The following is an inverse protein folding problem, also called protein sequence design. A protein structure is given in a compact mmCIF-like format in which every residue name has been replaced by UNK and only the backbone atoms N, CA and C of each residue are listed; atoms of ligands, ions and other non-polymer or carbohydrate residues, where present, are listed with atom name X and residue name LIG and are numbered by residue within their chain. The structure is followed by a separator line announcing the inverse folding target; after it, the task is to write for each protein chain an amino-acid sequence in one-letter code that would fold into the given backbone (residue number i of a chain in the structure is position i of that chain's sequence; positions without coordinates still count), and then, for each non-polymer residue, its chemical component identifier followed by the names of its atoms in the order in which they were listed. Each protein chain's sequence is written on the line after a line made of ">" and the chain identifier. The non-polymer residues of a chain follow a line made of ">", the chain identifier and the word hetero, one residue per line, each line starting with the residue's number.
data_IF_167963818723
#
_entry.id   IF_167963818723
#
_cell.length_a   1.000
_cell.length_b   1.000
_cell.length_c   1.000
_cell.angle_alpha   90.00
_cell.angle_beta   90.00
_cell.angle_gamma   90.00
#
_symmetry.space_group_name_H-M   'P 1'
#
loop_
_entity.id
_entity.type
_entity.pdbx_description
1 polymer ?
#
# COMPACT_ATOMS: atom_id res chain seq x y z
N UNK A 1 18.52 -20.11 23.80
CA UNK A 1 18.05 -18.08 22.96
C UNK A 1 16.68 -18.71 22.77
N UNK A 2 16.04 -19.50 23.04
CA UNK A 2 14.21 -19.86 22.99
C UNK A 2 13.43 -19.34 24.05
N UNK A 3 14.29 -18.62 24.93
CA UNK A 3 13.31 -18.56 26.77
C UNK A 3 12.65 -17.57 26.56
N UNK A 4 12.69 -16.61 25.85
CA UNK A 4 11.65 -14.99 26.22
C UNK A 4 10.50 -14.89 25.38
N UNK A 5 9.77 -15.64 24.37
CA UNK A 5 8.83 -15.29 23.69
C UNK A 5 7.55 -15.38 24.67
N UNK A 6 7.36 -16.35 25.67
CA UNK A 6 6.74 -16.51 26.44
C UNK A 6 6.65 -15.13 27.79
N UNK A 7 7.50 -14.99 28.29
CA UNK A 7 7.33 -13.58 28.96
C UNK A 7 7.34 -12.44 28.17
N UNK A 8 7.72 -12.64 26.71
CA UNK A 8 6.89 -11.02 26.07
C UNK A 8 5.35 -11.48 25.82
N UNK A 9 4.99 -12.16 25.27
CA UNK A 9 3.67 -12.43 25.19
C UNK A 9 2.88 -12.16 26.53
N UNK A 10 3.09 -12.53 27.35
CA UNK A 10 2.38 -12.14 28.89
C UNK A 10 2.66 -10.49 29.00
N UNK A 11 3.78 -9.93 28.64
CA UNK A 11 4.39 -8.62 29.04
C UNK A 11 2.86 -7.69 27.82
N UNK A 12 3.12 -7.78 26.80
CA UNK A 12 2.33 -7.46 25.94
C UNK A 12 0.51 -7.71 26.75
N UNK A 13 0.17 -8.67 26.98
CA UNK A 13 -0.89 -8.80 27.44
C UNK A 13 -1.28 -7.91 28.79
N UNK A 14 0.02 -7.99 29.76
CA UNK A 14 -0.40 -6.97 30.86
C UNK A 14 -1.29 -5.63 30.08
N UNK A 15 -0.19 -5.35 29.47
CA UNK A 15 -0.44 -4.01 28.39
C UNK A 15 -1.65 -3.74 27.98
N UNK A 16 -2.37 -4.89 27.15
CA UNK A 16 -3.53 -5.08 26.50
C UNK A 16 -4.80 -4.66 27.46
N UNK A 17 -4.46 -5.88 28.15
CA UNK A 17 -5.46 -5.61 29.45
C UNK A 17 -5.33 -4.00 30.21
N UNK A 18 -4.12 -3.59 30.71
CA UNK A 18 -3.99 -2.53 31.23
C UNK A 18 -5.06 -1.00 30.16
N UNK A 19 -4.42 -1.64 28.77
CA UNK A 19 -5.43 0.02 27.95
C UNK A 19 -6.94 -0.91 27.36
N UNK A 20 -7.49 -2.18 27.74
CA UNK A 20 -8.76 -2.56 27.71
C UNK A 20 -9.70 -1.70 28.79
N UNK A 21 -8.82 -2.15 30.16
CA UNK A 21 -9.75 -1.71 31.27
C UNK A 21 -9.87 -0.10 31.51
N UNK A 22 -8.64 0.56 30.77
CA UNK A 22 -8.80 1.76 30.42
C UNK A 22 -9.89 2.78 29.34
N UNK A 23 -10.67 1.70 29.06
CA UNK A 23 -11.46 1.55 27.61
C UNK A 23 -10.19 2.29 26.16
N UNK A 24 -9.14 2.38 26.26
CA UNK A 24 -8.84 2.98 25.47
C UNK A 24 -8.29 1.26 24.31
N UNK A 25 -9.69 1.30 23.63
CA UNK A 25 -9.78 0.09 22.64
C UNK A 25 -8.69 0.64 21.64
N UNK A 26 -8.70 1.43 21.07
CA UNK A 26 -7.27 1.69 19.80
C UNK A 26 -6.16 1.00 20.04
N UNK A 27 -5.86 1.36 21.48
CA UNK A 27 -3.99 0.91 21.82
C UNK A 27 -4.30 -0.14 22.23
N UNK A 28 -6.06 -0.79 22.93
CA UNK A 28 -5.58 -2.46 23.37
C UNK A 28 -5.65 -3.58 22.25
N UNK A 29 -6.36 -3.05 21.26
CA UNK A 29 -6.60 -4.04 20.03
C UNK A 29 -4.97 -4.63 19.68
N UNK A 30 -4.20 -3.49 18.99
CA UNK A 30 -2.74 -3.76 18.61
C UNK A 30 -2.07 -4.55 19.78
N UNK A 31 -2.16 -4.33 20.84
CA UNK A 31 -1.24 -5.34 21.96
C UNK A 31 -1.59 -6.79 22.21
N UNK A 32 -2.84 -7.08 22.14
CA UNK A 32 -4.00 -7.70 21.99
C UNK A 32 -3.64 -8.67 20.70
N UNK A 33 -3.21 -8.21 19.70
CA UNK A 33 -3.35 -8.79 18.16
C UNK A 33 -1.15 -9.33 18.64
N UNK A 34 -0.37 -8.26 18.75
CA UNK A 34 0.56 -9.15 19.09
C UNK A 34 1.02 -9.96 19.61
N UNK A 35 0.09 -9.58 21.00
CA UNK A 35 0.61 -11.08 22.29
C UNK A 35 0.05 -12.40 21.61
N UNK A 36 -1.11 -12.46 20.58
CA UNK A 36 -1.25 -13.74 19.71
C UNK A 36 -0.18 -14.10 19.03
N UNK A 37 0.23 -13.32 18.30
CA UNK A 37 1.83 -13.99 17.90
C UNK A 37 2.70 -14.26 18.57
N UNK A 38 3.10 -13.66 19.21
CA UNK A 38 3.97 -14.20 20.40
C UNK A 38 3.50 -15.78 20.57
N UNK A 39 2.73 -15.60 21.34
CA UNK A 39 2.02 -17.01 21.90
C UNK A 39 1.78 -18.20 20.66
N UNK A 40 1.20 -17.95 19.48
CA UNK A 40 1.46 -19.07 18.24
C UNK A 40 2.37 -19.58 18.06
N UNK A 41 3.14 -18.14 18.20
CA UNK A 41 5.16 -18.54 17.63
C UNK A 41 5.49 -19.81 19.23
N UNK A 42 5.36 -19.67 20.36
CA UNK A 42 5.22 -20.47 21.51
C UNK A 42 4.96 -21.75 21.02
N UNK A 43 3.70 -21.85 20.94
CA UNK A 43 3.07 -22.46 20.36
C UNK A 43 3.35 -23.78 19.56
N UNK A 44 4.12 -23.32 18.26
CA UNK A 44 4.99 -24.32 17.66
C UNK A 44 5.98 -24.82 17.88
N UNK A 45 6.28 -24.30 18.67
CA UNK A 45 7.49 -24.74 19.53
C UNK A 45 7.53 -25.73 20.92
N UNK A 46 6.44 -25.46 21.67
CA UNK A 46 6.01 -26.45 22.74
C UNK A 46 5.86 -27.68 22.42
N UNK A 47 6.27 -28.47 23.63
CA UNK A 47 6.48 -29.99 23.21
C UNK A 47 5.90 -30.76 24.69
N UNK A 48 5.16 -29.87 25.64
CA UNK A 48 4.41 -30.17 26.24
C UNK A 48 2.56 -29.97 26.13
N UNK A 49 2.16 -31.54 26.02
CA UNK A 49 0.64 -31.20 25.79
C UNK A 49 -0.21 -30.80 27.01
N UNK A 50 0.15 -30.04 28.05
CA UNK A 50 -0.51 -29.96 29.40
C UNK A 50 -0.31 -28.28 29.12
N UNK A 51 0.41 -28.09 28.41
CA UNK A 51 1.18 -25.93 28.52
C UNK A 51 0.68 -25.67 27.03
N UNK A 52 0.62 -26.62 26.19
CA UNK A 52 0.10 -26.26 25.10
C UNK A 52 -1.68 -25.79 25.02
N UNK A 53 -2.52 -27.22 25.80
CA UNK A 53 -3.72 -26.72 26.17
C UNK A 53 -4.16 -25.50 26.80
N UNK A 54 -2.84 -25.16 28.15
CA UNK A 54 -3.23 -24.07 28.77
C UNK A 54 -3.22 -22.99 27.90
N UNK A 55 -1.81 -22.60 27.22
CA UNK A 55 -1.73 -21.40 26.08
C UNK A 55 -2.74 -21.34 25.28
N UNK A 56 -3.44 -22.65 24.75
CA UNK A 56 -4.30 -22.09 23.61
C UNK A 56 -5.97 -21.72 23.80
N UNK A 57 -5.90 -22.26 25.50
CA UNK A 57 -7.65 -22.00 26.18
C UNK A 57 -7.31 -20.20 26.04
N UNK A 58 -5.89 -19.81 26.46
CA UNK A 58 -5.60 -18.82 26.61
C UNK A 58 -5.41 -17.64 25.59
N UNK A 59 -4.92 -18.14 24.68
CA UNK A 59 -5.30 -17.27 23.26
C UNK A 59 -6.35 -17.06 22.37
N UNK A 60 -7.31 -18.38 22.38
CA UNK A 60 -8.90 -18.22 22.60
C UNK A 60 -9.15 -17.47 23.21
N UNK A 61 -9.45 -17.07 24.39
CA UNK A 61 -9.74 -16.14 25.03
C UNK A 61 -9.43 -14.41 25.12
N UNK A 62 -8.29 -14.23 24.65
CA UNK A 62 -7.82 -13.36 24.12
C UNK A 62 -8.07 -13.19 22.55
N UNK A 63 -8.09 -13.67 21.56
CA UNK A 63 -8.52 -13.77 20.16
C UNK A 63 -10.00 -13.32 20.49
N UNK A 64 -10.52 -13.98 21.56
CA UNK A 64 -12.18 -13.48 21.47
C UNK A 64 -12.51 -12.07 21.78
N UNK A 65 -11.38 -11.40 22.73
CA UNK A 65 -11.86 -9.86 23.12
C UNK A 65 -11.04 -9.10 22.39
N UNK A 66 -10.23 -9.81 21.25
CA UNK A 66 -9.41 -8.49 20.20
C UNK A 66 -10.86 -8.46 19.56
N UNK A 67 -11.60 -9.61 19.10
CA UNK A 67 -12.56 -9.37 18.46
C UNK A 67 -13.66 -8.92 18.92
N UNK A 68 -14.22 -8.57 19.92
CA UNK A 68 -15.26 -7.67 20.38
C UNK A 68 -14.68 -6.59 20.22
N UNK A 69 -13.33 -6.16 20.89
CA UNK A 69 -13.04 -4.72 20.39
C UNK A 69 -13.05 -4.20 19.14
N UNK A 70 -12.33 -4.84 18.65
CA UNK A 70 -12.66 -4.54 16.96
C UNK A 70 -14.05 -4.63 16.23
N UNK A 71 -15.18 -5.31 16.43
CA UNK A 71 -16.46 -4.77 16.40
C UNK A 71 -16.88 -3.63 16.84
N UNK A 72 -16.30 -3.27 18.49
CA UNK A 72 -16.59 -2.12 19.23
C UNK A 72 -15.64 -0.73 18.07
N UNK A 73 -14.58 -0.71 17.78
CA UNK A 73 -13.73 0.12 17.19
C UNK A 73 -14.47 -0.14 15.82
N UNK A 74 -14.91 -0.63 14.53
CA UNK A 74 -15.72 -0.33 13.77
C UNK A 74 -17.27 0.13 13.94
N UNK A 75 -18.22 0.15 15.14
CA UNK A 75 -19.32 0.21 15.44
C UNK A 75 -19.27 2.03 16.02
N UNK A 76 -18.18 1.65 16.47
CA UNK A 76 -17.88 3.11 17.49
C UNK A 76 -17.16 4.71 16.84
N UNK A 77 -17.60 4.49 15.52
CA UNK A 77 -16.78 5.26 14.67
C UNK A 77 -17.99 6.66 14.24
N UNK A 78 -17.89 7.27 15.46
CA UNK A 78 -19.03 8.79 16.19
C UNK A 78 -17.74 9.79 17.13
N UNK A 79 -17.13 10.69 16.81
CA UNK A 79 -16.36 11.46 17.16
C UNK A 79 -15.16 11.45 18.00
N UNK A 80 -13.81 11.36 17.77
CA UNK A 80 -13.14 11.71 19.26
C UNK A 80 -11.52 11.80 18.72
N UNK A 81 -10.99 12.75 18.18
CA UNK A 81 -9.53 13.50 18.52
C UNK A 81 -8.57 12.44 18.39
N UNK A 82 -7.98 12.65 17.14
CA UNK A 82 -6.65 11.51 17.03
C UNK A 82 -6.81 11.37 15.62
N UNK A 83 -6.70 12.63 14.96
CA UNK A 83 -6.84 12.43 13.37
C UNK A 83 -6.12 12.81 12.71
N UNK A 84 -4.90 12.19 12.08
CA UNK A 84 -3.95 11.64 11.40
C UNK A 84 -3.69 9.93 11.30
N UNK A 85 -3.09 9.47 12.11
CA UNK A 85 -2.73 7.78 12.14
C UNK A 85 -3.96 6.96 12.03
N UNK A 86 -4.72 7.00 12.24
CA UNK A 86 -6.08 5.97 12.18
C UNK A 86 -6.65 6.41 10.93
N UNK A 87 -6.74 7.87 9.80
CA UNK A 87 -7.71 7.87 9.09
C UNK A 87 -6.58 7.80 7.92
N UNK A 88 -5.49 7.89 7.94
CA UNK A 88 -4.31 7.25 7.31
C UNK A 88 -4.42 5.61 6.69
N UNK A 89 -4.39 4.93 8.21
CA UNK A 89 -4.57 3.39 8.14
C UNK A 89 -5.76 3.26 7.47
N UNK A 90 -6.61 3.60 8.28
CA UNK A 90 -8.48 3.07 7.32
C UNK A 90 -8.08 3.93 5.58
N UNK A 91 -7.68 4.68 5.09
CA UNK A 91 -7.07 4.96 3.98
C UNK A 91 -6.50 4.10 3.26
N UNK A 92 -5.08 4.02 3.74
CA UNK A 92 -4.14 2.81 3.61
C UNK A 92 -4.77 1.37 2.97
N UNK A 93 -6.17 0.93 4.30
CA UNK A 93 -6.73 -0.29 3.93
C UNK A 93 -7.61 -0.39 2.85
N UNK A 94 -8.58 0.98 2.57
CA UNK A 94 -9.11 1.01 1.35
C UNK A 94 -8.17 1.23 0.13
N UNK A 95 -6.89 1.73 0.24
CA UNK A 95 -5.83 1.86 -0.42
C UNK A 95 -5.52 0.38 -1.16
N UNK A 96 -5.27 -0.43 0.00
CA UNK A 96 -4.83 -1.90 -0.63
C UNK A 96 -6.06 -2.92 -1.43
N UNK A 97 -7.31 -2.08 -1.37
CA UNK A 97 -8.28 -2.62 -1.90
C UNK A 97 -8.81 -2.03 -3.67
N UNK A 98 -7.90 -0.62 -3.46
CA UNK A 98 -7.88 -0.22 -4.83
C UNK A 98 -6.66 -0.96 -5.78
N UNK A 99 -5.54 -0.73 -5.15
CA UNK A 99 -4.13 -0.31 -5.53
C UNK A 99 -3.91 -1.96 -5.63
N UNK A 100 -3.66 -2.67 -6.63
CA UNK A 100 -2.87 -3.74 -7.15
C UNK A 100 -1.15 -4.07 -6.84
N UNK A 101 -0.98 -4.10 -5.70
CA UNK A 101 0.37 -3.96 -5.57
C UNK A 101 0.99 -5.92 -5.79
N UNK A 102 1.45 -5.22 -6.97
CA UNK A 102 2.19 -7.07 -7.57
C UNK A 102 3.60 -6.68 -8.15
N UNK A 103 4.08 -8.41 -7.64
CA UNK A 103 5.97 -8.61 -8.63
C UNK A 103 5.01 -9.12 -9.70
N UNK A 104 5.30 -8.46 -10.96
CA UNK A 104 4.72 -9.38 -12.32
C UNK A 104 6.05 -10.08 -12.29
N UNK A 105 5.75 -11.22 -13.27
CA UNK A 105 6.69 -11.98 -13.98
C UNK A 105 6.69 -12.47 -15.18
N UNK A 106 6.97 -11.07 -16.10
CA UNK A 106 6.67 -10.70 -17.07
C UNK A 106 7.62 -10.29 -17.73
N UNK A 107 9.02 -11.52 -18.56
CA UNK A 107 10.33 -10.32 -19.56
C UNK A 107 10.10 -9.81 -20.68
N UNK A 108 11.18 -9.04 -21.16
CA UNK A 108 10.61 -8.74 -21.99
C UNK A 108 10.31 -9.58 -23.34
N UNK A 109 11.38 -10.45 -23.28
CA UNK A 109 11.05 -11.68 -24.24
C UNK A 109 9.33 -12.13 -24.48
N UNK A 110 8.56 -12.08 -23.58
CA UNK A 110 7.44 -12.24 -23.38
C UNK A 110 6.47 -11.41 -24.21
N UNK A 111 7.25 -9.90 -24.31
CA UNK A 111 6.51 -9.13 -25.24
C UNK A 111 7.05 -8.92 -26.58
N UNK A 112 6.05 -9.33 -27.81
CA UNK A 112 6.37 -9.47 -28.99
C UNK A 112 6.80 -8.22 -29.87
N UNK A 113 7.66 -7.57 -30.43
CA UNK A 113 7.22 -6.24 -31.27
C UNK A 113 7.29 -5.16 -30.29
N UNK A 114 7.15 -3.89 -30.89
CA UNK A 114 7.86 -2.61 -29.88
C UNK A 114 9.07 -2.42 -29.29
N UNK A 115 10.37 -2.76 -30.00
CA UNK A 115 11.62 -2.73 -30.19
C UNK A 115 12.18 -1.12 -29.48
N UNK A 116 11.11 -0.16 -30.04
CA UNK A 116 12.09 1.40 -30.05
C UNK A 116 11.03 1.59 -28.56
N UNK A 117 10.03 1.05 -28.09
CA UNK A 117 9.40 1.57 -26.71
C UNK A 117 10.11 0.84 -25.83
N UNK A 118 10.55 -0.28 -26.02
CA UNK A 118 11.17 -1.30 -25.07
C UNK A 118 12.52 -0.52 -24.99
N UNK A 119 13.38 -0.31 -25.98
CA UNK A 119 14.94 0.10 -25.36
C UNK A 119 14.44 1.85 -24.92
N UNK A 120 13.39 2.42 -25.59
CA UNK A 120 13.02 3.90 -24.37
C UNK A 120 12.82 3.24 -23.29
N UNK A 121 12.46 2.66 -23.22
CA UNK A 121 12.23 2.37 -21.48
C UNK A 121 13.51 1.68 -20.31
N UNK A 122 14.41 0.69 -21.43
CA UNK A 122 14.99 -0.03 -21.07
C UNK A 122 16.09 1.35 -20.36
N UNK A 123 16.44 2.25 -21.43
CA UNK A 123 17.35 2.87 -21.21
C UNK A 123 16.71 3.86 -20.15
N UNK A 124 15.99 4.56 -19.35
CA UNK A 124 14.62 5.16 -18.78
C UNK A 124 14.65 4.81 -17.34
N UNK A 125 14.42 3.38 -17.64
CA UNK A 125 15.07 2.94 -16.42
C UNK A 125 15.48 2.19 -15.85
N UNK A 126 16.25 1.03 -16.42
CA UNK A 126 17.08 0.11 -15.96
C UNK A 126 18.49 1.06 -16.04
N UNK A 127 18.73 1.84 -16.67
CA UNK A 127 20.40 2.52 -16.85
C UNK A 127 20.33 3.35 -15.58
N UNK A 128 19.16 4.13 -15.05
CA UNK A 128 19.68 4.66 -14.07
C UNK A 128 19.81 3.88 -12.90
N UNK A 129 19.18 2.72 -12.19
CA UNK A 129 18.99 1.87 -11.35
C UNK A 129 20.33 0.97 -11.66
N UNK A 130 20.97 0.87 -12.80
CA UNK A 130 21.78 -0.58 -13.22
C UNK A 130 23.23 0.73 -12.80
N UNK A 131 23.51 2.20 -13.56
CA UNK A 131 24.52 2.72 -13.46
C UNK A 131 24.26 4.13 -12.91
N UNK A 132 23.89 4.40 -11.82
CA UNK A 132 23.49 5.67 -11.29
C UNK A 132 24.86 7.03 -11.63
N UNK A 133 25.65 6.22 -11.33
CA UNK A 133 27.36 7.42 -11.64
C UNK A 133 27.21 8.12 -13.04
N UNK A 134 25.99 7.55 -14.00
CA UNK A 134 26.41 8.57 -15.33
C UNK A 134 24.88 8.95 -15.11
N UNK A 135 24.42 9.16 -14.05
CA UNK A 135 22.48 9.70 -13.98
C UNK A 135 23.30 11.32 -12.72
N UNK A 136 24.23 12.03 -12.76
CA UNK A 136 24.73 12.82 -11.79
C UNK A 136 24.87 14.66 -12.47
N UNK A 137 24.09 15.12 -11.78
CA UNK A 137 24.43 16.82 -12.19
C UNK A 137 22.83 16.99 -13.10
N UNK A 138 23.23 16.93 -14.16
CA UNK A 138 22.01 17.89 -15.61
C UNK A 138 21.07 16.54 -15.89
N UNK A 139 21.83 15.32 -16.02
CA UNK A 139 21.61 13.75 -16.70
C UNK A 139 20.85 13.47 -15.64
N UNK A 140 19.36 13.64 -15.54
CA UNK A 140 18.27 12.74 -14.43
C UNK A 140 17.88 11.67 -14.82
N UNK A 141 16.86 10.31 -14.40
CA UNK A 141 16.25 9.55 -14.55
C UNK A 141 15.16 10.25 -15.31
N UNK A 142 14.61 9.52 -16.19
CA UNK A 142 12.97 9.57 -16.44
C UNK A 142 12.07 9.42 -15.67
N UNK A 143 11.29 10.83 -15.28
CA UNK A 143 10.53 10.36 -13.80
C UNK A 143 8.73 10.01 -13.97
N UNK A 144 8.47 10.18 -15.51
CA UNK A 144 7.30 9.70 -16.30
C UNK A 144 7.16 9.21 -17.73
N UNK A 145 6.59 8.20 -18.44
CA UNK A 145 6.30 8.13 -19.45
C UNK A 145 4.99 7.86 -19.77
N UNK A 146 4.59 8.28 -20.93
CA UNK A 146 2.91 8.14 -21.66
C UNK A 146 3.19 7.37 -22.78
N UNK A 147 2.51 6.06 -22.38
CA UNK A 147 2.38 4.94 -23.60
C UNK A 147 1.17 4.84 -24.36
N UNK A 148 1.13 5.51 -25.49
CA UNK A 148 -0.08 6.13 -26.17
C UNK A 148 -0.37 4.78 -27.55
N UNK A 149 -1.66 4.70 -27.90
CA UNK A 149 -1.61 3.95 -29.21
C UNK A 149 -3.28 3.14 -28.75
N UNK A 150 -3.45 2.15 -30.19
CA UNK A 150 -5.04 2.04 -29.92
C UNK A 150 -4.85 0.60 -29.04
N UNK A 151 -6.30 0.38 -28.34
CA UNK A 151 -6.36 -0.75 -27.44
C UNK A 151 -5.60 -1.79 -27.71
N UNK A 152 -5.43 -2.98 -27.25
CA UNK A 152 -4.79 -4.46 -27.11
C UNK A 152 -3.42 -4.20 -27.73
N UNK A 153 -2.77 -3.27 -28.08
CA UNK A 153 -1.56 -3.36 -28.34
C UNK A 153 -0.35 -3.72 -27.26
N UNK A 154 -0.77 -4.47 -25.89
CA UNK A 154 0.42 -4.68 -25.11
C UNK A 154 0.99 -3.51 -24.40
N UNK A 155 0.31 -2.19 -24.12
CA UNK A 155 0.66 -1.32 -22.86
C UNK A 155 1.27 -1.48 -21.85
N UNK A 156 -0.24 -1.94 -21.42
CA UNK A 156 -0.13 -2.74 -19.70
C UNK A 156 0.40 -4.21 -19.42
N UNK A 157 1.05 -4.92 -20.66
CA UNK A 157 1.99 -6.02 -20.60
C UNK A 157 3.34 -5.53 -20.46
N UNK A 158 3.50 -4.39 -21.43
CA UNK A 158 4.83 -3.66 -21.63
C UNK A 158 5.12 -2.91 -20.26
N UNK A 159 4.15 -2.27 -19.27
CA UNK A 159 4.57 -1.72 -18.54
C UNK A 159 4.58 -2.94 -16.90
N UNK A 160 3.72 -3.74 -17.54
CA UNK A 160 4.25 -5.17 -16.18
C UNK A 160 5.31 -5.62 -16.35
N UNK A 161 6.36 -5.90 -18.08
CA UNK A 161 7.71 -6.64 -18.11
C UNK A 161 8.63 -5.23 -17.26
N UNK A 162 8.85 -3.65 -17.41
CA UNK A 162 9.57 -3.27 -17.31
C UNK A 162 9.68 -3.70 -15.19
N UNK A 163 8.32 -3.80 -14.65
CA UNK A 163 8.55 -4.03 -13.60
C UNK A 163 9.81 -5.02 -12.48
N UNK A 164 8.65 -6.25 -13.80
CA UNK A 164 9.68 -7.43 -13.54
C UNK A 164 11.33 -7.29 -13.73
N UNK A 165 11.90 -7.14 -14.57
CA UNK A 165 12.67 -6.43 -15.20
C UNK A 165 13.79 -5.30 -14.49
N UNK A 166 13.10 -4.13 -13.94
CA UNK A 166 13.69 -3.61 -12.86
C UNK A 166 13.59 -4.10 -11.15
N UNK A 167 13.35 -5.60 -11.24
CA UNK A 167 12.59 -5.86 -9.18
C UNK A 167 12.07 -4.49 -8.73
N UNK A 168 11.06 -3.71 -9.40
CA UNK A 168 10.42 -2.82 -9.22
C UNK A 168 9.16 -3.00 -8.21
N UNK A 169 8.66 -2.34 -7.29
CA UNK A 169 7.22 -3.02 -6.43
C UNK A 169 6.50 -2.27 -7.74
N UNK A 170 5.01 -3.03 -8.38
CA UNK A 170 4.16 -2.28 -9.20
C UNK A 170 3.12 -1.85 -8.37
N UNK A 171 2.87 -0.57 -9.01
CA UNK A 171 1.58 -0.50 -8.50
C UNK A 171 0.66 0.26 -9.72
N UNK A 172 -0.58 -0.80 -9.69
CA UNK A 172 -1.39 -0.72 -11.04
C UNK A 172 -2.78 0.18 -10.11
N UNK A 173 -3.12 1.13 -10.67
CA UNK A 173 -4.30 1.47 -10.73
C UNK A 173 -5.17 1.94 -11.60
N UNK A 174 -6.22 2.00 -12.00
CA UNK A 174 -7.08 2.74 -12.59
C UNK A 174 -7.54 3.88 -12.47
N UNK A 175 -7.45 5.03 -13.29
CA UNK A 175 -7.83 6.09 -13.31
C UNK A 175 -9.45 6.60 -12.68
N UNK A 176 -10.75 5.21 -13.09
CA UNK A 176 -11.91 5.22 -12.89
C UNK A 176 -11.96 5.00 -11.03
N UNK A 177 -10.68 4.30 -10.61
CA UNK A 177 -10.79 4.13 -9.20
C UNK A 177 -10.61 5.25 -8.12
N UNK A 178 -9.78 6.21 -8.71
CA UNK A 178 -9.55 7.32 -8.16
C UNK A 178 -10.69 8.60 -8.20
N UNK A 179 -11.48 7.98 -8.95
CA UNK A 179 -12.90 8.97 -8.86
C UNK A 179 -13.78 8.62 -7.86
N UNK A 180 -13.95 7.97 -7.02
CA UNK A 180 -14.80 7.67 -6.08
C UNK A 180 -15.78 8.45 -5.63
N UNK A 181 -16.95 7.83 -5.17
CA UNK A 181 -18.28 8.82 -5.06
C UNK A 181 -17.95 9.82 -3.25
N UNK A 182 -16.74 9.68 -2.77
CA UNK A 182 -16.95 10.33 -1.77
C UNK A 182 -15.90 12.31 -2.07
N UNK A 183 -17.10 12.88 -1.91
CA UNK A 183 -15.99 14.40 -1.71
C UNK A 183 -14.92 14.46 -1.19
N UNK A 184 -13.57 14.30 -1.29
CA UNK A 184 -12.42 14.70 -0.53
C UNK A 184 -11.50 13.38 -0.36
N UNK A 185 -12.33 12.12 -0.64
CA UNK A 185 -11.30 10.55 -0.31
C UNK A 185 -10.54 11.16 -1.20
N UNK A 186 -10.69 11.26 -2.39
CA UNK A 186 -9.84 10.56 -3.56
C UNK A 186 -8.41 12.01 -3.72
N UNK A 187 -8.16 12.54 -3.27
CA UNK A 187 -6.82 13.55 -2.80
C UNK A 187 -6.07 12.89 -1.84
N UNK A 188 -6.62 12.23 -1.18
CA UNK A 188 -5.34 11.83 -0.23
C UNK A 188 -5.42 10.31 -0.48
N UNK A 189 -6.16 9.59 -1.62
CA UNK A 189 -5.82 8.63 -1.93
C UNK A 189 -4.65 8.52 -2.96
N UNK A 190 -4.73 9.53 -3.73
CA UNK A 190 -3.44 10.14 -4.84
C UNK A 190 -2.23 10.36 -4.17
N UNK A 191 -2.17 10.92 -2.85
CA UNK A 191 -0.83 11.44 -1.77
C UNK A 191 -0.08 10.64 -1.73
N UNK A 192 -1.35 9.27 -1.14
CA UNK A 192 -0.79 8.34 -0.10
C UNK A 192 -0.41 7.04 -1.02
N UNK A 193 -0.83 7.06 -2.11
CA UNK A 193 -0.61 6.20 -3.21
C UNK A 193 0.95 6.82 -3.70
N UNK A 194 1.53 7.94 -3.82
CA UNK A 194 3.10 8.43 -4.26
C UNK A 194 3.45 8.19 -2.45
N UNK A 195 3.26 8.25 -1.62
CA UNK A 195 3.86 8.27 -0.22
C UNK A 195 3.92 6.54 -0.32
N UNK A 196 3.09 5.69 -0.61
CA UNK A 196 3.60 4.09 -0.44
C UNK A 196 5.11 3.81 -1.40
N UNK A 197 3.83 4.25 -2.74
CA UNK A 197 5.15 4.41 -3.93
C UNK A 197 6.95 4.38 -3.42
N UNK A 198 7.01 5.88 -2.25
CA UNK A 198 8.55 6.23 -1.66
C UNK A 198 8.64 5.56 -0.75
N UNK A 199 7.87 4.89 0.17
CA UNK A 199 8.48 3.70 0.58
C UNK A 199 9.00 3.09 0.31
N UNK A 200 8.04 2.38 -0.65
CA UNK A 200 8.65 0.76 -1.32
C UNK A 200 9.55 1.07 -2.62
N UNK A 201 10.69 2.46 -2.97
CA UNK A 201 11.47 2.30 -3.87
C UNK A 201 12.29 1.13 -3.79
N UNK A 202 12.62 0.81 -5.16
CA UNK A 202 12.47 1.36 -6.40
C UNK A 202 11.25 0.87 -6.77
N UNK A 203 9.91 1.76 -7.19
CA UNK A 203 8.76 1.24 -7.27
C UNK A 203 8.10 1.98 -9.04
N UNK A 204 7.07 1.75 -9.54
CA UNK A 204 6.32 1.87 -10.92
C UNK A 204 5.30 2.16 -10.00
N UNK A 205 4.83 3.34 -10.53
CA UNK A 205 3.00 3.48 -10.77
C UNK A 205 2.92 3.50 -11.73
N UNK A 206 1.77 2.35 -12.35
CA UNK A 206 1.00 2.18 -13.57
C UNK A 206 0.01 2.80 -13.35
N UNK A 207 -0.70 3.81 -14.31
CA UNK A 207 -2.22 4.59 -14.17
C UNK A 207 -2.44 4.19 -15.93
N UNK A 208 -3.38 2.83 -15.62
CA UNK A 208 -4.31 2.70 -16.77
C UNK A 208 -5.89 4.01 -17.00
N UNK A 209 -5.78 4.05 -18.60
CA UNK A 209 -6.87 4.83 -19.10
C UNK A 209 -6.93 6.58 -18.25
N UNK A 210 -5.76 7.11 -18.58
CA UNK A 210 -5.31 8.25 -17.66
C UNK A 210 -6.50 9.29 -18.28
N UNK A 211 -6.46 9.41 -19.52
CA UNK A 211 -7.33 9.83 -20.99
C UNK A 211 -8.94 10.28 -20.05
N UNK A 212 -9.56 8.92 -19.12
CA UNK A 212 -10.44 9.44 -18.58
C UNK A 212 -10.24 10.33 -17.40
N UNK A 213 -8.89 10.29 -16.58
CA UNK A 213 -9.03 11.62 -15.26
C UNK A 213 -8.45 12.96 -16.46
N UNK A 214 -7.77 12.59 -17.79
CA UNK A 214 -7.56 13.93 -18.49
C UNK A 214 -8.02 14.70 -19.58
N UNK A 215 -9.51 14.68 -19.34
CA UNK A 215 -10.75 15.23 -19.94
C UNK A 215 -9.87 16.90 -20.01
N UNK A 216 -10.40 17.40 -21.26
CA UNK A 216 -10.04 18.88 -21.78
C UNK A 216 -10.90 19.96 -20.75
N UNK A 217 -9.54 20.48 -20.21
CA UNK A 217 -10.41 21.81 -19.10
C UNK A 217 -11.19 22.89 -20.50
N UNK A 218 -12.80 22.76 -20.03
CA UNK A 218 -13.43 23.81 -20.66
C UNK A 218 -14.64 23.57 -20.98
N UNK A 219 -14.90 22.02 -21.20
CA UNK A 219 -16.36 21.58 -21.32
C UNK A 219 -17.37 21.50 -19.99
N UNK A 220 -17.98 22.05 -19.51
CA UNK A 220 -18.97 22.50 -18.96
C UNK A 220 -19.53 21.66 -17.91
N UNK A 221 -18.94 20.06 -18.00
CA UNK A 221 -19.25 19.10 -17.66
C UNK A 221 -18.34 17.97 -16.93
N UNK A 222 -17.14 19.22 -16.60
CA UNK A 222 -16.13 18.40 -15.70
C UNK A 222 -16.16 18.55 -14.47
N UNK A 223 -16.79 17.54 -13.54
CA UNK A 223 -16.88 17.52 -12.03
C UNK A 223 -15.34 18.28 -11.45
N UNK A 224 -15.56 18.93 -10.65
CA UNK A 224 -14.73 19.48 -9.41
C UNK A 224 -14.13 18.75 -8.77
N UNK A 225 -14.16 17.26 -8.68
CA UNK A 225 -13.69 16.15 -8.00
C UNK A 225 -12.16 15.57 -9.24
N UNK A 226 -12.66 15.67 -10.59
CA UNK A 226 -11.46 15.33 -11.47
C UNK A 226 -10.70 16.56 -11.40
N UNK A 227 -10.65 17.47 -11.07
CA UNK A 227 -9.87 19.40 -11.47
C UNK A 227 -9.13 18.57 -10.03
N UNK A 228 -9.42 18.36 -9.22
CA UNK A 228 -8.45 18.51 -7.53
C UNK A 228 -7.82 17.50 -7.61
N UNK A 229 -8.13 16.14 -7.91
CA UNK A 229 -7.46 15.30 -8.35
C UNK A 229 -6.34 15.23 -9.61
N UNK A 230 -6.38 15.86 -10.81
CA UNK A 230 -5.74 16.15 -11.84
C UNK A 230 -4.72 17.44 -10.43
N UNK A 231 -5.11 18.04 -9.70
CA UNK A 231 -4.32 19.19 -9.25
C UNK A 231 -2.98 18.74 -8.20
N UNK A 232 -4.09 17.48 -7.40
CA UNK A 232 -2.56 16.61 -6.35
C UNK A 232 -2.13 16.09 -7.19
N UNK A 233 -2.23 14.97 -8.40
CA UNK A 233 -1.57 14.42 -9.32
C UNK A 233 -0.38 15.08 -9.93
N UNK A 234 -0.31 16.46 -10.17
CA UNK A 234 0.71 17.16 -10.77
C UNK A 234 1.52 17.38 -9.45
N UNK A 235 1.14 17.94 -8.17
CA UNK A 235 1.63 18.50 -6.98
C UNK A 235 3.00 16.93 -6.73
N UNK A 236 1.93 16.07 -6.53
CA UNK A 236 3.16 14.49 -6.50
C UNK A 236 4.02 14.51 -7.22
N UNK A 237 3.79 14.55 -8.46
CA UNK A 237 4.54 14.21 -9.75
C UNK A 237 5.51 14.93 -9.95
N UNK A 238 5.30 16.48 -9.60
CA UNK A 238 6.63 17.15 -9.15
C UNK A 238 7.34 16.87 -7.96
N UNK A 239 6.89 16.42 -6.99
CA UNK A 239 7.38 15.72 -5.67
C UNK A 239 7.70 17.70 -4.76
N UNK A 240 7.88 17.41 -3.58
CA UNK A 240 8.39 18.20 -3.00
C UNK A 240 9.70 18.96 -3.33
N UNK A 241 9.58 19.84 -3.59
CA UNK A 241 11.08 20.77 -3.91
C UNK A 241 11.77 20.51 -2.74
#
# INVERSE_FOLDING_TARGET
>A
MYSNFKEQAIEYVKQAVQEDNAGNYVKAFPLYMNALEYFKTHLKYEKNPKIKEAITAKFTEYLRRAEEIRAVLDEGGGDGAGGDDSEQSKLRAGLNSAIITEKPNIKWNDVAGLESAKQALQEAVILPVKFPQFFTGKRRPWRAFLLYGPPGTGKSYLAKAVATEADSTFFSISSSDLVSKWMGESEKLVANLFQMARENAPSIIFIDEIDSLCGTRGEGNESEASRRIKTELLVQMQGII
#
